data_IF_916694310388
#
_entry.id   IF_916694310388
#
_cell.length_a   1.000
_cell.length_b   1.000
_cell.length_c   1.000
_cell.angle_alpha   90.00
_cell.angle_beta   90.00
_cell.angle_gamma   90.00
#
_symmetry.space_group_name_H-M   'P 1'
#
loop_
_entity.id
_entity.type
_entity.pdbx_description
1 polymer ?
#
# COMPACT_ATOMS: atom_id res chain seq x y z
N UNK A 1 49.45 -26.49 -3.34
CA UNK A 1 48.44 -26.60 -1.89
C UNK A 1 47.68 -25.50 -2.11
N UNK A 2 47.14 -24.30 -2.20
CA UNK A 2 46.50 -23.29 -2.11
C UNK A 2 45.30 -23.29 -2.89
N UNK A 3 45.16 -23.99 -3.65
CA UNK A 3 43.91 -24.18 -5.07
C UNK A 3 42.69 -24.97 -3.87
N UNK A 4 43.04 -25.57 -3.19
CA UNK A 4 41.46 -26.22 -2.36
C UNK A 4 41.02 -25.10 -0.90
N UNK A 5 41.63 -24.63 -0.46
CA UNK A 5 41.16 -23.83 0.74
C UNK A 5 40.07 -22.32 0.10
N UNK A 6 39.88 -22.63 -1.12
CA UNK A 6 39.10 -21.16 -1.83
C UNK A 6 37.51 -22.25 -2.09
N UNK A 7 37.65 -22.68 -2.67
CA UNK A 7 36.40 -23.73 -3.02
C UNK A 7 35.54 -24.33 -1.78
N UNK A 8 36.17 -24.78 -0.78
CA UNK A 8 35.69 -24.60 0.60
C UNK A 8 34.94 -23.46 1.21
N UNK A 9 35.98 -22.39 1.04
CA UNK A 9 35.50 -20.82 1.91
C UNK A 9 34.30 -20.32 1.04
N UNK A 10 33.71 -20.48 -0.49
CA UNK A 10 32.86 -20.05 -1.30
C UNK A 10 31.48 -21.20 -0.90
N UNK A 11 31.55 -22.31 -0.71
CA UNK A 11 30.71 -23.22 -0.77
C UNK A 11 29.73 -23.17 0.91
N UNK A 12 30.97 -22.27 2.02
CA UNK A 12 30.51 -22.04 2.97
C UNK A 12 29.43 -20.37 3.11
N UNK A 13 29.67 -19.96 1.90
CA UNK A 13 29.14 -18.28 2.03
C UNK A 13 27.79 -18.56 0.83
N UNK A 14 27.89 -19.48 0.35
CA UNK A 14 26.01 -20.00 -0.15
C UNK A 14 25.33 -20.54 0.33
N UNK A 15 25.64 -20.78 1.57
CA UNK A 15 25.08 -20.84 2.96
C UNK A 15 24.38 -20.04 3.50
N UNK A 16 25.15 -18.78 3.55
CA UNK A 16 24.59 -17.94 4.36
C UNK A 16 23.64 -16.01 4.23
N UNK A 17 23.28 -16.56 2.85
CA UNK A 17 22.28 -16.06 2.08
C UNK A 17 21.50 -17.41 0.88
N UNK A 18 20.32 -17.56 1.01
CA UNK A 18 20.12 -18.54 0.51
C UNK A 18 19.78 -17.88 -1.19
N UNK A 19 20.09 -17.97 -2.23
CA UNK A 19 19.82 -17.43 -3.73
C UNK A 19 18.68 -16.82 -4.18
N UNK A 20 17.85 -15.39 -3.75
CA UNK A 20 16.69 -15.46 -3.86
C UNK A 20 15.98 -16.11 -5.62
N UNK A 21 16.17 -17.05 -5.36
CA UNK A 21 15.55 -17.74 -6.39
C UNK A 21 13.72 -17.77 -6.81
N UNK A 22 13.53 -17.73 -7.98
CA UNK A 22 11.95 -17.61 -8.07
C UNK A 22 11.73 -18.73 -7.87
N UNK A 23 11.11 -19.24 -7.13
CA UNK A 23 10.63 -20.56 -6.55
C UNK A 23 9.54 -21.13 -7.43
N UNK A 24 8.76 -19.92 -7.72
CA UNK A 24 7.87 -20.59 -8.79
C UNK A 24 7.52 -19.31 -9.26
N UNK A 25 6.59 -19.79 -10.80
CA UNK A 25 6.00 -18.72 -11.46
C UNK A 25 4.81 -19.80 -12.11
N UNK A 26 3.61 -18.91 -11.70
CA UNK A 26 2.21 -20.21 -12.18
C UNK A 26 1.75 -18.52 -13.11
N UNK A 27 1.29 -19.27 -13.92
CA UNK A 27 0.10 -18.16 -14.88
C UNK A 27 -1.30 -18.71 -14.81
N UNK A 28 -2.20 -17.97 -14.15
CA UNK A 28 -3.09 -17.74 -13.99
C UNK A 28 -3.81 -17.32 -15.08
N UNK A 29 -4.52 -18.47 -15.76
CA UNK A 29 -4.58 -19.07 -17.26
C UNK A 29 -6.65 -18.40 -17.41
N UNK A 30 -6.75 -17.39 -17.88
CA UNK A 30 -7.49 -16.89 -18.57
C UNK A 30 -7.51 -15.88 -20.08
N UNK A 31 -9.13 -16.20 -20.43
CA UNK A 31 -9.07 -15.47 -22.23
C UNK A 31 -8.68 -14.36 -21.90
N UNK A 32 -9.28 -13.34 -20.94
CA UNK A 32 -8.60 -11.81 -21.57
C UNK A 32 -7.94 -11.15 -20.95
N UNK A 33 -7.56 -10.05 -21.16
CA UNK A 33 -6.62 -9.21 -19.84
C UNK A 33 -6.69 -8.92 -18.89
N UNK A 34 -5.97 -10.10 -17.64
CA UNK A 34 -5.86 -9.38 -16.37
C UNK A 34 -4.86 -8.47 -15.60
N UNK A 35 -5.47 -8.00 -14.82
CA UNK A 35 -4.42 -7.10 -14.02
C UNK A 35 -4.37 -7.42 -13.07
N UNK A 36 -3.70 -8.32 -12.13
CA UNK A 36 -3.54 -8.51 -10.62
C UNK A 36 -2.73 -7.01 -10.00
N UNK A 37 -3.88 -6.49 -9.48
CA UNK A 37 -3.54 -4.79 -9.15
C UNK A 37 -3.01 -4.83 -7.83
N UNK A 38 -3.30 -5.89 -7.17
CA UNK A 38 -3.02 -6.56 -5.78
C UNK A 38 -2.51 -7.99 -5.40
N UNK A 39 -2.16 -7.93 -4.03
CA UNK A 39 -2.04 -9.72 -3.82
C UNK A 39 -1.31 -9.63 -2.19
N UNK A 40 -2.38 -10.58 -1.54
CA UNK A 40 -2.12 -10.36 -0.29
C UNK A 40 -2.34 -11.97 0.27
N UNK A 41 -1.43 -12.38 1.31
CA UNK A 41 -1.62 -13.75 1.96
C UNK A 41 -2.67 -14.24 2.17
N UNK A 42 -2.88 -15.29 1.84
CA UNK A 42 -4.17 -16.16 2.95
C UNK A 42 -3.88 -17.00 4.32
N UNK A 43 -5.03 -16.96 5.44
CA UNK A 43 -4.85 -17.50 6.46
C UNK A 43 -4.78 -19.14 6.33
N UNK A 44 -5.31 -19.55 5.11
CA UNK A 44 -4.93 -20.93 4.28
C UNK A 44 -3.56 -21.38 3.91
N UNK A 45 -2.54 -20.23 4.06
CA UNK A 45 -1.12 -20.70 3.82
C UNK A 45 -1.37 -20.59 1.92
N UNK A 46 -1.84 -19.56 1.75
CA UNK A 46 -1.72 -19.48 -0.18
C UNK A 46 -1.82 -17.96 -0.02
N UNK A 47 -2.18 -17.57 -1.24
CA UNK A 47 -2.62 -16.17 -1.74
C UNK A 47 -3.71 -15.46 -2.44
N UNK A 48 -4.05 -14.47 -2.54
CA UNK A 48 -5.50 -13.63 -2.49
C UNK A 48 -5.39 -12.47 -3.39
N UNK A 49 -5.36 -12.84 -5.20
CA UNK A 49 -4.88 -11.61 -5.91
C UNK A 49 -6.54 -10.96 -6.24
N UNK A 50 -6.60 -9.87 -6.56
CA UNK A 50 -7.27 -8.78 -6.59
C UNK A 50 -6.70 -7.98 -8.19
N UNK A 51 -8.07 -7.74 -8.67
CA UNK A 51 -7.64 -6.70 -10.08
C UNK A 51 -8.58 -6.89 -11.10
N UNK A 52 -8.26 -6.89 -12.36
CA UNK A 52 -9.65 -6.76 -13.26
C UNK A 52 -9.14 -7.81 -14.43
N UNK A 53 -10.43 -8.20 -14.61
CA UNK A 53 -10.07 -8.97 -16.20
C UNK A 53 -11.30 -8.36 -17.16
N UNK A 54 -10.86 -7.18 -18.17
CA UNK A 54 -11.39 -6.61 -18.76
C UNK A 54 -12.29 -5.48 -18.19
N UNK A 55 -13.42 -4.98 -18.41
CA UNK A 55 -13.98 -4.55 -17.62
C UNK A 55 -15.02 -5.19 -16.25
N UNK A 56 -14.78 -6.24 -15.85
CA UNK A 56 -15.05 -6.66 -14.65
C UNK A 56 -13.95 -7.07 -13.64
N UNK A 57 -14.52 -6.98 -12.10
CA UNK A 57 -13.81 -7.19 -11.28
C UNK A 57 -13.68 -8.47 -10.92
N UNK A 58 -12.18 -8.60 -10.73
CA UNK A 58 -11.30 -10.07 -10.61
C UNK A 58 -10.66 -10.45 -9.63
N UNK A 59 -11.40 -11.77 -8.74
CA UNK A 59 -10.66 -12.33 -7.56
C UNK A 59 -10.31 -13.74 -8.10
N UNK A 60 -9.15 -14.16 -7.52
CA UNK A 60 -8.50 -15.88 -7.11
C UNK A 60 -7.68 -15.42 -6.08
N UNK A 61 -8.08 -16.87 -5.61
CA UNK A 61 -7.01 -17.47 -4.76
C UNK A 61 -6.38 -18.61 -5.26
N UNK A 62 -4.91 -18.56 -4.56
CA UNK A 62 -3.92 -19.52 -5.16
C UNK A 62 -3.68 -20.61 -3.93
N UNK A 63 -3.04 -21.27 -4.11
CA UNK A 63 -2.35 -22.22 -2.66
C UNK A 63 -0.90 -21.88 -2.28
N UNK A 64 -0.05 -21.89 -1.72
CA UNK A 64 1.36 -22.10 -1.14
C UNK A 64 2.51 -21.99 -2.36
N UNK A 65 2.31 -22.64 -3.34
CA UNK A 65 2.98 -23.33 -4.69
C UNK A 65 2.35 -22.79 -5.62
N UNK A 66 1.32 -21.88 -5.88
CA UNK A 66 0.92 -20.73 -6.69
C UNK A 66 -0.13 -21.27 -7.25
N UNK A 67 -1.03 -22.57 -7.24
CA UNK A 67 -1.62 -23.63 -7.78
C UNK A 67 -3.20 -22.65 -7.54
N UNK A 68 -3.86 -22.51 -8.50
CA UNK A 68 -5.10 -22.47 -8.83
C UNK A 68 -6.36 -22.60 -7.78
N UNK A 69 -6.70 -21.88 -6.95
CA UNK A 69 -7.47 -22.93 -5.72
C UNK A 69 -8.87 -22.38 -6.92
N UNK A 70 -9.61 -21.12 -7.16
CA UNK A 70 -10.26 -20.16 -7.66
C UNK A 70 -10.39 -19.43 -8.04
N UNK A 71 -11.26 -18.81 -9.42
CA UNK A 71 -11.40 -17.76 -9.58
C UNK A 71 -12.52 -17.10 -9.94
N UNK A 72 -12.63 -15.69 -9.76
CA UNK A 72 -14.38 -15.44 -10.07
C UNK A 72 -13.76 -13.75 -11.01
N UNK A 73 -14.94 -13.70 -11.55
CA UNK A 73 -15.31 -11.97 -12.23
C UNK A 73 -16.24 -11.92 -12.14
N UNK A 74 -16.28 -10.85 -11.58
CA UNK A 74 -17.76 -10.45 -11.28
C UNK A 74 -17.95 -9.14 -12.29
N UNK A 75 -19.61 -9.25 -12.59
CA UNK A 75 -19.68 -8.39 -14.32
C UNK A 75 -21.33 -7.67 -13.32
N UNK A 76 -21.25 -6.56 -13.85
CA UNK A 76 -22.95 -5.82 -13.64
C UNK A 76 -22.82 -5.53 -12.28
N UNK A 77 -22.44 -5.95 -11.45
CA UNK A 77 -22.81 -5.34 -10.07
C UNK A 77 -23.18 -4.29 -9.67
N UNK A 78 -22.55 -3.50 -10.39
CA UNK A 78 -22.99 -1.86 -10.74
C UNK A 78 -22.89 -1.19 -12.69
N UNK A 79 -23.87 -0.69 -13.21
CA UNK A 79 -23.95 -0.15 -14.39
C UNK A 79 -22.32 0.23 -14.71
N UNK A 80 -21.63 0.40 -14.04
CA UNK A 80 -20.21 1.00 -14.47
C UNK A 80 -19.04 -0.42 -14.59
N UNK A 81 -18.21 0.09 -14.89
CA UNK A 81 -16.66 -0.95 -14.66
C UNK A 81 -16.07 -0.78 -13.65
N UNK A 82 -16.26 -1.76 -12.74
CA UNK A 82 -15.31 -1.52 -11.16
C UNK A 82 -14.36 -2.12 -11.76
N UNK A 83 -13.25 -2.12 -10.67
CA UNK A 83 -12.01 -2.83 -10.61
C UNK A 83 -11.38 -2.78 -9.06
N UNK A 84 -10.83 -4.02 -8.60
CA UNK A 84 -10.42 -4.05 -7.05
C UNK A 84 -9.12 -3.49 -7.13
N UNK A 85 -8.61 -2.44 -5.99
CA UNK A 85 -7.39 -2.15 -6.17
C UNK A 85 -6.79 -2.74 -5.10
N UNK A 86 -7.32 -3.18 -4.31
CA UNK A 86 -6.69 -3.52 -2.79
C UNK A 86 -7.70 -5.11 -2.15
N UNK A 87 -6.95 -5.88 -1.90
CA UNK A 87 -7.66 -7.01 -1.11
C UNK A 87 -7.26 -6.97 0.59
N UNK A 88 -7.47 -7.17 1.55
CA UNK A 88 -7.27 -7.07 2.98
C UNK A 88 -7.78 -8.62 3.65
N UNK A 89 -6.96 -9.55 4.18
CA UNK A 89 -7.19 -9.85 5.53
C UNK A 89 -8.35 -9.71 6.39
N UNK A 90 -9.38 -10.84 6.49
CA UNK A 90 -10.46 -10.85 7.05
C UNK A 90 -10.23 -11.71 8.26
N UNK A 91 -11.00 -11.83 9.28
CA UNK A 91 -10.84 -12.88 10.29
C UNK A 91 -11.99 -14.26 9.74
N UNK A 92 -11.76 -15.26 10.26
CA UNK A 92 -12.19 -16.18 9.34
C UNK A 92 -12.12 -16.80 8.36
N UNK A 93 -10.61 -16.24 8.11
CA UNK A 93 -10.85 -16.64 6.29
C UNK A 93 -11.50 -15.63 5.44
N UNK A 94 -11.87 -14.48 5.68
CA UNK A 94 -12.86 -13.47 5.04
C UNK A 94 -11.98 -12.41 4.22
N UNK A 95 -12.53 -11.83 2.96
CA UNK A 95 -11.67 -10.51 2.80
C UNK A 95 -12.73 -9.29 2.87
N UNK A 96 -11.50 -8.06 2.68
CA UNK A 96 -12.16 -7.07 2.60
C UNK A 96 -11.42 -6.66 1.29
N UNK A 97 -12.59 -6.37 0.13
CA UNK A 97 -12.20 -5.88 -0.97
C UNK A 97 -12.57 -4.43 -1.53
N UNK A 98 -11.05 -3.33 -1.20
CA UNK A 98 -11.69 -2.13 -1.79
C UNK A 98 -11.20 -1.92 -3.00
N UNK A 99 -12.30 -1.06 -3.81
CA UNK A 99 -11.98 -0.63 -5.41
C UNK A 99 -12.88 0.35 -5.59
N UNK A 100 -12.34 1.05 -6.84
CA UNK A 100 -12.72 1.90 -7.79
C UNK A 100 -13.75 1.43 -8.83
N UNK A 101 -14.47 2.55 -8.80
CA UNK A 101 -15.28 2.51 -9.96
C UNK A 101 -14.52 3.12 -10.82
N UNK A 102 -14.99 3.43 -12.24
CA UNK A 102 -15.18 4.38 -13.12
C UNK A 102 -16.28 4.55 -13.16
N UNK A 103 -17.15 5.59 -12.88
CA UNK A 103 -18.27 6.04 -12.91
C UNK A 103 -18.01 6.96 -13.97
N UNK A 104 -19.50 7.57 -14.30
CA UNK A 104 -19.69 8.77 -15.45
C UNK A 104 -20.36 9.70 -14.98
N UNK A 105 -20.87 10.73 -14.00
CA UNK A 105 -21.90 11.87 -13.23
C UNK A 105 -21.58 12.62 -15.35
N UNK A 106 -22.94 12.99 -15.24
CA UNK A 106 -23.11 13.98 -16.03
C UNK A 106 -23.39 15.36 -15.66
N UNK A 107 -22.97 16.91 -15.24
CA UNK A 107 -23.67 17.85 -15.14
C UNK A 107 -23.05 18.90 -16.32
N UNK A 108 -23.98 19.41 -16.45
CA UNK A 108 -24.35 21.22 -17.71
C UNK A 108 -23.45 20.11 -18.46
N UNK A 109 -24.14 19.22 -19.60
CA UNK A 109 -23.30 18.66 -20.37
C UNK A 109 -22.09 17.92 -20.52
N UNK A 110 -21.21 18.06 -19.72
CA UNK A 110 -20.25 17.11 -19.35
C UNK A 110 -20.65 15.87 -18.88
N UNK A 111 -19.44 15.21 -19.03
CA UNK A 111 -19.46 13.65 -18.60
C UNK A 111 -18.14 13.54 -17.32
N UNK A 112 -18.45 13.66 -16.10
CA UNK A 112 -17.31 13.81 -15.60
C UNK A 112 -17.53 12.62 -15.03
N UNK A 113 -15.96 11.61 -14.69
CA UNK A 113 -16.16 10.26 -14.25
C UNK A 113 -16.23 10.56 -12.17
N UNK A 114 -17.04 9.81 -12.04
CA UNK A 114 -16.95 9.54 -10.80
C UNK A 114 -17.18 8.40 -10.21
N UNK A 115 -15.95 7.68 -9.51
CA UNK A 115 -15.70 6.75 -8.90
C UNK A 115 -16.25 6.77 -7.63
N UNK A 116 -17.36 5.86 -7.08
CA UNK A 116 -18.12 5.72 -5.48
C UNK A 116 -16.84 4.40 -5.19
N UNK A 117 -16.27 4.81 -4.11
CA UNK A 117 -15.70 3.86 -3.26
C UNK A 117 -16.89 2.65 -3.06
N UNK A 118 -16.11 1.27 -3.40
CA UNK A 118 -16.96 0.39 -3.33
C UNK A 118 -16.29 -0.36 -1.86
N UNK A 119 -17.01 -1.44 -1.65
CA UNK A 119 -16.40 -2.16 -0.34
C UNK A 119 -17.07 -3.20 -0.73
N UNK A 120 -16.75 -4.67 -0.67
CA UNK A 120 -16.82 -5.80 -0.66
C UNK A 120 -16.13 -6.66 0.68
N UNK A 121 -17.04 -7.54 1.68
CA UNK A 121 -16.45 -8.09 2.01
C UNK A 121 -16.83 -9.56 1.74
N UNK A 122 -15.69 -10.40 1.41
CA UNK A 122 -15.88 -11.70 0.50
C UNK A 122 -15.51 -13.26 1.92
N UNK A 123 -16.47 -13.92 1.70
CA UNK A 123 -16.17 -15.39 2.08
C UNK A 123 -14.67 -15.83 1.45
N UNK A 124 -14.48 -16.48 1.74
CA UNK A 124 -13.40 -17.93 1.77
C UNK A 124 -13.31 -18.07 0.09
N UNK A 125 -14.89 -18.43 -0.61
CA UNK A 125 -14.98 -18.90 -1.68
C UNK A 125 -15.20 -18.12 -2.48
N UNK A 126 -14.74 -16.62 -2.05
CA UNK A 126 -14.82 -15.08 -2.91
C UNK A 126 -16.39 -14.84 -3.15
N UNK A 127 -17.49 -15.27 -2.59
CA UNK A 127 -18.99 -14.92 -2.64
C UNK A 127 -18.49 -13.98 -1.80
N UNK A 128 -19.74 -13.15 -2.39
CA UNK A 128 -20.18 -11.54 -1.35
C UNK A 128 -21.18 -11.51 -0.43
N UNK A 129 -20.45 -11.50 1.08
CA UNK A 129 -21.06 -11.77 1.96
C UNK A 129 -22.14 -9.98 1.89
N UNK A 130 -21.49 -8.98 2.18
CA UNK A 130 -22.07 -7.87 1.98
C UNK A 130 -21.46 -6.86 1.31
N UNK A 131 -21.85 -5.89 0.57
CA UNK A 131 -21.54 -5.11 0.02
C UNK A 131 -21.62 -3.16 0.40
N UNK A 132 -20.90 -2.73 0.39
CA UNK A 132 -21.17 -1.00 1.09
C UNK A 132 -20.65 -0.02 0.07
N UNK A 133 -21.64 0.91 -0.85
CA UNK A 133 -20.87 1.71 -1.71
C UNK A 133 -21.30 3.62 -1.06
N UNK A 134 -22.15 3.17 0.38
CA UNK A 134 -22.10 4.79 1.38
C UNK A 134 -21.31 4.96 2.27
N UNK A 135 -20.17 4.98 2.07
CA UNK A 135 -19.04 5.17 2.81
C UNK A 135 -18.92 6.60 3.04
N UNK A 136 -18.50 7.44 2.22
CA UNK A 136 -18.68 8.88 2.36
C UNK A 136 -19.76 9.54 1.67
N UNK A 137 -20.07 10.66 2.76
CA UNK A 137 -21.32 11.82 1.84
C UNK A 137 -21.33 12.68 1.39
N UNK A 138 -19.78 11.80 0.16
CA UNK A 138 -19.07 13.21 -0.44
C UNK A 138 -19.03 12.28 -2.12
N UNK A 139 -19.30 13.31 -3.12
CA UNK A 139 -18.67 13.51 -4.29
C UNK A 139 -17.58 12.97 -4.98
N UNK A 140 -17.65 12.28 -6.14
CA UNK A 140 -16.14 12.81 -6.09
C UNK A 140 -14.73 11.25 -6.48
N UNK A 141 -13.68 11.39 -6.86
CA UNK A 141 -12.87 10.16 -7.35
C UNK A 141 -12.07 9.65 -5.84
N UNK A 142 -12.65 8.32 -5.25
CA UNK A 142 -12.19 7.95 -4.48
C UNK A 142 -10.89 6.91 -4.00
N UNK A 143 -9.85 6.56 -3.59
CA UNK A 143 -9.12 5.83 -3.50
C UNK A 143 -8.87 5.09 -1.97
N UNK A 144 -9.59 3.89 -1.58
CA UNK A 144 -8.74 3.22 -0.42
C UNK A 144 -7.68 2.75 -0.76
N UNK A 145 -6.35 3.29 -0.24
CA UNK A 145 -4.95 3.14 -0.08
C UNK A 145 -4.51 1.99 0.91
N UNK A 146 -5.10 1.92 2.14
CA UNK A 146 -5.22 0.59 3.42
C UNK A 146 -6.36 0.47 3.83
N UNK A 147 -6.50 -0.95 4.47
CA UNK A 147 -7.58 -0.87 6.06
C UNK A 147 -6.82 -2.04 6.38
N UNK A 148 -7.11 -2.22 8.10
CA UNK A 148 -7.07 -2.99 8.96
C UNK A 148 -8.39 -3.27 9.55
N UNK A 149 -7.76 -4.16 10.06
CA UNK A 149 -9.00 -5.30 11.40
C UNK A 149 -9.28 -4.37 12.83
N UNK A 150 -9.47 -3.64 13.37
CA UNK A 150 -8.91 -4.01 14.75
C UNK A 150 -9.15 -4.81 16.06
N UNK A 151 -8.94 -4.59 16.79
CA UNK A 151 -8.88 -5.43 17.50
C UNK A 151 -9.72 -5.87 18.18
N UNK A 152 -11.01 -4.88 18.21
CA UNK A 152 -12.76 -5.01 18.31
C UNK A 152 -13.07 -5.35 17.30
N UNK A 153 -13.11 -6.01 16.15
CA UNK A 153 -13.32 -6.79 14.78
C UNK A 153 -13.88 -5.73 14.14
N UNK A 154 -13.78 -4.17 14.35
CA UNK A 154 -14.11 -3.44 13.37
C UNK A 154 -13.44 -3.04 12.40
N UNK A 155 -13.60 -2.22 11.13
CA UNK A 155 -12.62 -2.34 9.65
C UNK A 155 -12.58 -0.92 9.69
N UNK A 156 -10.95 -0.51 9.89
CA UNK A 156 -10.41 0.84 9.31
C UNK A 156 -10.44 0.91 7.83
N UNK A 157 -10.87 1.67 7.09
CA UNK A 157 -10.39 2.41 6.03
C UNK A 157 -10.23 3.62 5.77
N UNK A 158 -8.40 3.47 5.06
CA UNK A 158 -7.49 4.61 4.94
C UNK A 158 -7.33 5.50 3.06
N UNK A 159 -7.94 6.60 2.83
CA UNK A 159 -7.53 6.86 1.36
C UNK A 159 -7.58 8.54 1.15
N UNK A 160 -7.50 8.39 0.31
CA UNK A 160 -7.90 9.97 -0.34
C UNK A 160 -9.17 10.04 -1.69
N UNK A 161 -10.03 11.20 -1.55
CA UNK A 161 -10.70 11.54 -2.35
C UNK A 161 -10.49 12.63 -3.24
N UNK A 162 -11.00 12.88 -4.36
CA UNK A 162 -10.96 14.20 -5.16
C UNK A 162 -12.25 14.63 -5.04
N UNK A 163 -11.96 16.52 -4.35
CA UNK A 163 -12.95 17.31 -4.26
C UNK A 163 -13.00 18.30 -5.66
N UNK A 164 -13.91 18.04 -6.22
CA UNK A 164 -14.01 18.75 -7.41
C UNK A 164 -14.66 20.62 -7.03
N UNK A 165 -13.93 21.28 -6.55
CA UNK A 165 -14.37 22.61 -6.91
C UNK A 165 -14.94 23.11 -7.81
N UNK A 166 -16.37 22.88 -8.38
CA UNK A 166 -17.29 23.32 -9.22
C UNK A 166 -16.91 24.69 -9.67
N UNK A 167 -16.40 25.74 -9.17
CA UNK A 167 -16.31 27.18 -9.57
C UNK A 167 -14.57 27.29 -10.19
N UNK A 168 -13.70 27.00 -9.63
CA UNK A 168 -12.42 26.66 -10.38
C UNK A 168 -12.00 25.97 -10.87
N UNK A 169 -12.47 24.77 -11.48
CA UNK A 169 -12.11 23.67 -12.27
C UNK A 169 -10.60 22.86 -11.21
N UNK A 170 -10.87 22.99 -10.19
CA UNK A 170 -9.38 22.57 -9.36
C UNK A 170 -9.89 21.28 -8.46
N UNK A 171 -9.23 20.58 -8.27
CA UNK A 171 -9.41 19.20 -7.74
C UNK A 171 -8.21 19.29 -6.45
N UNK A 172 -8.55 19.01 -5.55
CA UNK A 172 -8.02 19.02 -3.85
C UNK A 172 -8.62 17.46 -3.58
N UNK A 173 -7.19 16.34 -3.54
CA UNK A 173 -6.85 15.38 -2.58
C UNK A 173 -7.34 15.47 -1.24
N UNK A 174 -8.66 14.91 -0.81
CA UNK A 174 -8.77 14.73 0.28
C UNK A 174 -8.30 13.62 1.63
N UNK A 175 -7.56 13.63 2.28
CA UNK A 175 -7.55 11.84 2.58
C UNK A 175 -8.69 11.63 4.00
N UNK A 176 -9.25 10.40 3.52
CA UNK A 176 -10.16 10.09 4.67
C UNK A 176 -10.33 8.73 5.67
N UNK A 177 -10.83 8.50 6.48
CA UNK A 177 -10.43 7.35 6.96
C UNK A 177 -12.08 7.33 7.33
N UNK A 178 -12.74 5.86 7.51
CA UNK A 178 -14.02 5.19 7.52
C UNK A 178 -13.63 4.11 8.57
N UNK A 179 -14.88 4.27 9.37
CA UNK A 179 -14.74 2.84 10.33
C UNK A 179 -15.89 2.08 10.29
N UNK A 180 -16.39 0.73 10.02
CA UNK A 180 -17.33 0.15 9.67
C UNK A 180 -17.34 -1.18 10.58
N UNK A 181 -18.28 -1.51 11.09
CA UNK A 181 -18.49 -3.10 12.09
C UNK A 181 -19.06 -4.08 10.95
N UNK A 182 -18.41 -5.28 11.76
CA UNK A 182 -17.83 -6.69 10.42
C UNK A 182 -19.33 -6.79 9.61
N UNK A 183 -20.32 -5.80 10.09
CA UNK A 183 -21.60 -6.13 9.59
C UNK A 183 -21.51 -5.22 8.32
N UNK A 184 -20.49 -4.35 8.30
CA UNK A 184 -20.72 -3.21 6.94
C UNK A 184 -21.18 -2.16 7.40
N UNK A 185 -21.58 -1.82 8.74
CA UNK A 185 -22.22 -0.82 9.23
C UNK A 185 -21.18 0.52 9.42
N UNK A 186 -21.34 1.46 8.53
CA UNK A 186 -20.73 2.69 9.04
C UNK A 186 -20.97 3.48 10.49
N UNK A 187 -19.88 2.99 11.53
CA UNK A 187 -19.70 4.00 12.34
C UNK A 187 -19.09 5.18 12.30
N UNK A 188 -18.74 5.59 11.46
CA UNK A 188 -17.98 7.00 11.37
C UNK A 188 -17.27 7.30 10.35
N UNK A 189 -17.25 8.60 9.81
CA UNK A 189 -16.30 8.63 8.67
C UNK A 189 -15.73 10.17 8.52
N UNK A 190 -14.54 10.38 8.51
CA UNK A 190 -13.78 11.82 9.05
C UNK A 190 -13.41 12.13 7.62
N UNK A 191 -12.60 13.66 7.46
CA UNK A 191 -11.68 13.68 6.43
C UNK A 191 -10.50 14.34 7.11
N UNK A 192 -9.01 14.66 6.09
CA UNK A 192 -7.72 14.97 7.31
C UNK A 192 -7.00 15.61 6.17
N UNK A 193 -6.38 16.74 6.33
CA UNK A 193 -6.45 17.47 7.40
C UNK A 193 -7.89 18.59 7.60
N UNK A 194 -8.19 18.73 8.40
CA UNK A 194 -9.80 19.24 8.44
C UNK A 194 -9.79 20.77 7.09
N UNK A 195 -8.66 21.22 7.39
CA UNK A 195 -8.13 22.39 6.83
C UNK A 195 -8.56 22.18 5.24
N UNK A 196 -8.45 21.71 4.54
CA UNK A 196 -9.14 21.43 3.32
C UNK A 196 -7.48 21.19 2.49
N UNK A 197 -6.12 21.15 3.03
CA UNK A 197 -4.88 21.19 2.20
C UNK A 197 -4.99 19.62 1.61
N UNK A 198 -4.13 19.83 0.41
CA UNK A 198 -3.72 18.31 -0.44
C UNK A 198 -3.22 17.19 0.46
N UNK A 199 -3.61 16.22 0.72
CA UNK A 199 -3.03 15.18 1.64
C UNK A 199 -3.36 13.73 1.05
N UNK A 200 -2.83 13.07 1.51
CA UNK A 200 -2.68 11.77 1.18
C UNK A 200 -2.41 10.84 1.99
N UNK A 201 -3.46 10.20 2.75
CA UNK A 201 -3.00 8.75 3.78
C UNK A 201 -3.10 7.67 3.40
N UNK A 202 -1.69 6.99 3.09
CA UNK A 202 -1.66 5.58 2.49
C UNK A 202 -1.40 4.64 3.49
N UNK A 203 -1.35 4.68 4.52
CA UNK A 203 -1.38 3.26 5.82
C UNK A 203 -1.80 3.79 6.58
N UNK A 204 -2.92 2.76 7.41
CA UNK A 204 -3.34 3.13 8.85
C UNK A 204 -2.62 1.73 9.82
N UNK A 205 -2.35 2.36 10.63
CA UNK A 205 -1.96 1.33 11.83
C UNK A 205 -2.70 1.14 13.37
N UNK A 206 -3.09 0.63 13.90
CA UNK A 206 -3.31 0.26 15.39
C UNK A 206 -2.00 0.24 16.25
N UNK A 207 -2.08 1.38 16.95
CA UNK A 207 -1.49 1.10 17.94
C UNK A 207 -1.97 0.69 19.33
N UNK A 208 -0.94 0.02 20.19
CA UNK A 208 -1.57 -0.60 21.60
C UNK A 208 -2.00 0.12 22.51
N UNK A 209 -2.04 1.44 22.38
CA UNK A 209 -3.21 2.33 23.53
C UNK A 209 -4.42 2.16 22.90
N UNK A 210 -4.56 1.56 21.49
CA UNK A 210 -5.97 1.42 20.96
C UNK A 210 -6.15 2.74 19.63
N UNK A 211 -5.36 3.70 19.86
CA UNK A 211 -5.37 4.92 18.78
C UNK A 211 -5.22 4.32 17.38
N UNK A 212 -5.49 5.13 16.41
CA UNK A 212 -4.93 4.89 15.14
C UNK A 212 -4.12 5.31 14.42
N UNK A 213 -3.01 5.19 13.63
CA UNK A 213 -2.03 6.05 13.30
C UNK A 213 -1.99 6.12 11.81
N UNK A 214 -2.28 7.59 11.19
CA UNK A 214 -1.76 7.11 9.60
C UNK A 214 -0.62 7.59 9.55
N UNK A 215 -0.34 7.34 8.41
CA UNK A 215 1.23 7.97 7.46
C UNK A 215 0.62 8.44 6.15
N UNK A 216 0.76 9.58 5.36
CA UNK A 216 0.59 10.29 4.55
C UNK A 216 1.80 11.29 4.33
N UNK A 217 1.59 12.00 2.78
CA UNK A 217 2.15 13.06 2.77
C UNK A 217 1.33 14.18 2.71
N UNK A 218 1.86 15.45 2.29
CA UNK A 218 1.16 17.08 2.45
C UNK A 218 1.83 17.73 1.10
N UNK A 219 0.68 17.89 0.24
CA UNK A 219 1.19 18.28 -0.79
C UNK A 219 2.18 19.86 -0.72
N UNK A 220 3.39 19.72 -0.98
CA UNK A 220 4.32 21.28 -0.67
C UNK A 220 4.96 20.98 1.15
N UNK A 221 4.75 20.15 2.15
CA UNK A 221 4.81 19.93 3.15
C UNK A 221 5.46 18.69 3.88
N UNK A 222 5.64 18.10 3.05
CA UNK A 222 6.12 16.18 3.46
C UNK A 222 5.48 15.40 3.90
N UNK A 223 6.17 14.54 4.77
CA UNK A 223 5.64 13.33 5.25
C UNK A 223 5.38 13.84 6.72
N UNK A 224 3.62 13.14 6.51
CA UNK A 224 2.68 13.44 7.54
C UNK A 224 2.38 12.03 8.63
N UNK A 225 2.33 12.01 9.64
CA UNK A 225 1.62 11.12 10.48
C UNK A 225 0.35 11.61 11.54
N UNK A 226 -0.76 11.08 11.34
CA UNK A 226 -2.18 11.66 12.11
C UNK A 226 -2.54 10.74 13.03
N UNK A 227 -2.35 10.88 14.44
CA UNK A 227 -3.17 9.77 15.03
C UNK A 227 -4.39 10.19 15.92
N UNK A 228 -5.14 9.39 15.58
CA UNK A 228 -6.93 9.38 15.30
C UNK A 228 -7.22 8.38 16.67
N UNK A 229 -7.96 8.60 17.54
CA UNK A 229 -8.84 8.24 18.05
C UNK A 229 -10.05 7.07 17.46
N UNK A 230 -9.71 5.83 18.07
CA UNK A 230 -10.01 5.02 16.78
C UNK A 230 -12.06 4.91 17.48
N UNK A 231 -12.47 5.11 18.31
CA UNK A 231 -13.73 5.09 18.61
C UNK A 231 -14.65 6.06 17.91
N UNK A 232 -14.11 7.44 17.88
CA UNK A 232 -15.20 8.82 17.30
C UNK A 232 -14.20 9.40 15.71
N UNK A 233 -13.16 8.59 15.15
CA UNK A 233 -12.30 9.04 14.52
C UNK A 233 -11.91 10.33 14.70
N UNK A 234 -11.56 11.52 15.91
CA UNK A 234 -11.29 12.89 15.96
C UNK A 234 -10.16 12.60 15.78
N UNK A 235 -9.05 13.71 15.16
CA UNK A 235 -7.79 14.17 15.40
C UNK A 235 -7.29 14.02 16.52
N UNK A 236 -6.35 13.40 17.30
CA UNK A 236 -5.36 13.67 18.56
C UNK A 236 -4.43 14.62 18.26
N UNK A 237 -3.88 14.32 17.26
CA UNK A 237 -2.71 14.98 17.17
C UNK A 237 -2.04 14.68 15.41
N UNK A 238 -1.20 15.56 14.90
CA UNK A 238 -0.25 15.87 13.79
C UNK A 238 1.22 15.36 13.99
N UNK A 239 1.99 14.78 13.04
CA UNK A 239 2.78 14.15 13.48
C UNK A 239 4.48 15.34 12.32
N UNK A 240 5.11 15.49 11.85
CA UNK A 240 5.65 15.96 10.65
C UNK A 240 7.11 14.15 10.79
N UNK A 241 6.56 13.64 9.65
CA UNK A 241 7.60 12.59 9.46
C UNK A 241 8.75 12.62 8.58
N UNK A 242 8.98 13.95 8.32
CA UNK A 242 9.93 13.94 7.40
C UNK A 242 10.94 13.96 8.06
N UNK A 243 11.82 12.76 7.44
CA UNK A 243 13.45 12.46 7.79
C UNK A 243 14.27 14.08 8.06
N UNK A 244 15.41 13.78 9.02
CA UNK A 244 16.03 15.31 8.73
C UNK A 244 17.05 15.21 7.89
N UNK A 245 17.61 13.87 7.30
CA UNK A 245 18.43 14.14 5.96
C UNK A 245 17.46 14.64 4.81
N UNK A 246 15.92 14.76 5.02
CA UNK A 246 15.43 15.21 3.56
C UNK A 246 14.84 16.73 4.03
N UNK A 247 14.98 16.58 5.30
CA UNK A 247 14.23 18.14 5.12
C UNK A 247 14.62 19.84 4.38
N UNK A 248 16.21 19.61 4.19
CA UNK A 248 17.12 20.35 3.50
C UNK A 248 16.96 20.13 1.68
N UNK A 249 15.65 18.91 1.54
CA UNK A 249 15.85 18.49 -0.04
C UNK A 249 14.36 19.00 -0.20
N UNK A 250 13.88 20.38 -1.40
CA UNK A 250 13.00 20.63 -2.14
C UNK A 250 12.57 19.84 -2.75
N UNK A 251 11.31 19.01 -1.85
CA UNK A 251 11.26 17.76 -2.85
C UNK A 251 9.47 17.66 -2.71
N UNK A 252 8.92 17.01 -3.45
CA UNK A 252 7.62 16.03 -3.25
C UNK A 252 7.53 15.07 -2.45
N UNK A 253 7.04 14.76 -1.53
CA UNK A 253 7.45 13.02 -0.79
C UNK A 253 6.12 12.76 -1.37
N UNK A 254 6.42 11.36 -1.73
CA UNK A 254 4.69 10.38 -2.14
C UNK A 254 4.96 8.91 -1.51
N UNK A 255 3.91 8.19 -1.10
CA UNK A 255 3.76 7.10 -0.54
C UNK A 255 4.39 7.23 0.85
N UNK A 256 3.74 6.86 1.69
CA UNK A 256 4.31 7.13 3.30
C UNK A 256 4.03 5.49 3.86
N UNK A 257 4.81 4.08 3.27
CA UNK A 257 4.40 3.33 3.94
C UNK A 257 5.14 3.46 5.76
N UNK A 258 4.01 2.58 6.45
CA UNK A 258 4.83 2.45 7.73
C UNK A 258 4.51 0.78 8.04
N UNK A 259 5.46 0.46 8.31
CA UNK A 259 4.94 -0.88 9.21
C UNK A 259 5.73 -1.19 10.31
N UNK A 260 4.64 -2.02 11.38
CA UNK A 260 4.96 -2.24 12.60
C UNK A 260 5.56 -3.31 13.10
N UNK A 261 6.77 -3.23 13.62
CA UNK A 261 8.25 -4.16 13.48
C UNK A 261 8.19 -5.28 14.97
N UNK A 262 8.12 -6.07 14.84
CA UNK A 262 7.81 -7.31 16.59
C UNK A 262 8.21 -6.30 17.97
N UNK A 263 9.05 -5.39 17.78
CA UNK A 263 9.60 -4.77 18.91
C UNK A 263 8.84 -3.24 19.28
N UNK A 264 7.52 -3.00 18.32
CA UNK A 264 6.45 -2.31 18.76
C UNK A 264 7.16 -0.81 17.85
N UNK A 265 8.77 -0.87 17.48
CA UNK A 265 8.87 0.50 16.70
C UNK A 265 8.58 -0.06 15.14
N UNK A 266 8.60 1.22 13.85
CA UNK A 266 8.32 1.58 12.55
C UNK A 266 9.09 1.56 11.61
N UNK A 267 8.87 0.55 10.73
CA UNK A 267 9.66 1.18 9.00
C UNK A 267 8.72 2.14 8.43
N UNK A 268 9.50 3.33 7.82
CA UNK A 268 8.77 4.06 7.10
C UNK A 268 9.29 4.08 6.08
N UNK A 269 8.76 3.68 4.89
CA UNK A 269 9.72 4.35 3.42
C UNK A 269 8.78 4.80 2.08
N UNK A 270 9.03 5.55 1.51
CA UNK A 270 8.90 5.88 0.47
C UNK A 270 9.27 6.71 -0.85
N UNK A 271 9.01 7.13 -1.33
CA UNK A 271 9.45 8.21 -2.92
C UNK A 271 9.39 9.93 -2.21
N UNK A 272 10.50 10.25 -3.12
CA UNK A 272 10.86 11.70 -3.38
C UNK A 272 11.34 12.23 -4.49
N UNK A 273 10.54 13.57 -5.09
CA UNK A 273 10.92 13.47 -5.99
C UNK A 273 11.44 15.47 -6.23
N UNK A 274 12.43 15.58 -6.33
CA UNK A 274 12.92 17.35 -6.23
C UNK A 274 12.09 18.30 -7.22
N UNK A 275 11.80 19.34 -6.49
CA UNK A 275 10.85 20.21 -6.89
C UNK A 275 11.94 21.12 -8.33
N UNK A 276 12.95 21.36 -8.25
CA UNK A 276 13.67 21.73 -8.79
C UNK A 276 14.31 20.97 -10.22
N UNK A 277 13.52 19.82 -10.74
CA UNK A 277 14.37 19.00 -12.00
C UNK A 277 15.11 18.10 -11.21
N UNK A 278 15.16 16.89 -11.13
CA UNK A 278 16.11 16.25 -10.35
C UNK A 278 15.80 14.79 -10.46
N UNK A 279 16.63 13.61 -10.29
CA UNK A 279 16.58 12.31 -10.16
C UNK A 279 15.60 12.51 -9.33
N UNK A 280 14.24 12.22 -9.11
CA UNK A 280 13.67 11.35 -7.83
C UNK A 280 14.32 10.50 -7.09
N UNK A 281 14.17 10.43 -5.69
CA UNK A 281 15.00 9.34 -5.08
C UNK A 281 14.03 8.66 -3.70
N UNK A 282 14.64 7.62 -3.10
CA UNK A 282 13.56 6.97 -2.11
C UNK A 282 14.52 7.24 -0.90
N UNK A 283 13.35 6.99 0.15
CA UNK A 283 13.69 6.91 1.73
C UNK A 283 13.23 5.82 2.35
N UNK A 284 14.06 5.58 3.57
CA UNK A 284 13.70 4.28 4.74
C UNK A 284 14.18 4.95 5.70
N UNK A 285 13.24 4.92 6.56
CA UNK A 285 13.78 5.46 8.44
C UNK A 285 12.82 4.30 8.97
N UNK A 286 14.24 4.34 10.07
CA UNK A 286 13.62 3.30 11.09
C UNK A 286 12.82 4.70 12.49
N UNK A 287 12.00 4.56 13.44
CA UNK A 287 11.55 5.34 14.29
C UNK A 287 11.03 4.07 15.03
N UNK A 288 11.33 4.93 16.11
CA UNK A 288 10.95 4.62 17.43
C UNK A 288 9.53 4.17 18.09
N UNK A 289 9.30 3.64 18.91
CA UNK A 289 7.48 3.49 19.22
C UNK A 289 7.13 4.61 19.67
N UNK A 290 7.54 5.91 19.72
CA UNK A 290 7.75 7.33 20.17
C UNK A 290 7.22 8.06 18.47
N UNK A 291 7.77 7.66 17.59
CA UNK A 291 8.29 8.09 16.19
C UNK A 291 9.24 8.72 16.45
N UNK A 292 10.28 8.88 17.43
CA UNK A 292 11.79 9.16 17.30
C UNK A 292 12.54 8.91 15.84
N UNK A 293 13.27 9.23 15.26
CA UNK A 293 14.21 8.54 14.48
C UNK A 293 15.00 7.92 14.75
N UNK A 294 15.47 6.41 14.60
CA UNK A 294 16.60 5.84 14.90
C UNK A 294 17.96 5.96 13.95
N UNK A 295 17.30 5.37 12.59
CA UNK A 295 18.07 5.78 11.39
C UNK A 295 17.51 6.34 10.29
N UNK A 296 17.97 6.74 9.31
CA UNK A 296 17.31 6.89 7.93
C UNK A 296 18.00 6.62 6.44
N UNK A 297 18.18 6.45 5.59
CA UNK A 297 18.57 6.11 4.45
C UNK A 297 17.98 6.72 3.28
N UNK A 298 18.87 6.90 2.47
CA UNK A 298 18.23 7.80 0.98
C UNK A 298 18.93 6.99 0.01
N UNK A 299 18.37 6.36 -0.92
CA UNK A 299 18.71 5.93 -2.25
C UNK A 299 18.29 7.09 -3.16
N UNK A 300 19.37 7.05 -4.62
CA UNK A 300 19.28 7.89 -5.31
C UNK A 300 18.36 7.25 -6.48
N UNK A 301 17.59 7.77 -7.28
CA UNK A 301 17.02 7.18 -8.51
C UNK A 301 15.35 7.05 -8.34
N UNK A 302 14.81 7.37 -9.37
CA UNK A 302 12.82 7.07 -9.37
C UNK A 302 12.45 5.69 -9.31
N UNK A 303 12.60 5.36 -8.15
CA UNK A 303 12.54 3.71 -7.26
C UNK A 303 10.91 3.48 -6.15
N UNK A 304 10.12 2.87 -6.55
CA UNK A 304 9.85 2.07 -5.55
C UNK A 304 10.07 1.19 -4.70
N UNK A 305 9.96 1.34 -3.36
CA UNK A 305 10.33 0.65 -2.16
C UNK A 305 9.11 -0.22 -1.67
N UNK A 306 8.88 -1.85 -2.14
CA UNK A 306 8.30 -1.84 -1.14
C UNK A 306 9.30 -3.25 -0.23
N UNK A 307 8.79 -2.96 1.04
CA UNK A 307 9.50 -3.22 2.34
C UNK A 307 8.56 -4.90 3.45
N UNK A 308 9.29 -5.72 2.21
CA UNK A 308 9.17 -6.79 3.00
C UNK A 308 10.10 -7.27 4.27
N UNK A 309 9.07 -7.84 5.42
CA UNK A 309 9.88 -8.01 6.54
C UNK A 309 9.93 -9.43 6.33
N UNK A 310 11.37 -10.18 6.86
CA UNK A 310 11.12 -11.43 7.88
C UNK A 310 12.25 -11.68 8.80
N UNK A 311 12.20 -11.74 9.90
CA UNK A 311 13.53 -12.24 10.96
C UNK A 311 14.69 -11.11 10.52
N UNK A 312 14.07 -10.12 10.99
CA UNK A 312 14.99 -8.78 11.13
C UNK A 312 15.62 -8.24 10.23
N UNK A 313 15.35 -8.65 9.10
CA UNK A 313 15.62 -8.12 7.77
C UNK A 313 14.85 -7.22 6.91
N UNK A 314 15.21 -6.41 6.32
CA UNK A 314 14.22 -5.70 5.61
C UNK A 314 14.71 -5.53 3.90
N UNK A 315 13.95 -6.33 3.44
CA UNK A 315 13.91 -6.22 1.86
C UNK A 315 12.96 -5.33 1.10
N UNK A 316 13.79 -4.17 0.58
CA UNK A 316 14.08 -3.31 -0.04
C UNK A 316 14.26 -3.02 -1.19
N UNK A 317 12.88 -3.04 -2.60
CA UNK A 317 12.61 -3.17 -3.63
C UNK A 317 13.24 -1.77 -4.04
N UNK A 318 13.52 -1.71 -5.65
CA UNK A 318 14.17 -0.89 -5.81
C UNK A 318 14.15 -0.77 -7.59
N UNK A 319 13.10 -0.27 -8.17
CA UNK A 319 13.15 -0.39 -9.49
C UNK A 319 13.46 0.62 -10.51
N UNK A 320 14.73 0.57 -11.07
CA UNK A 320 14.89 1.70 -11.85
C UNK A 320 14.43 1.60 -13.23
N UNK A 321 14.02 2.57 -14.23
CA UNK A 321 13.24 2.68 -15.22
C UNK A 321 14.21 3.45 -15.79
N UNK A 322 15.18 2.97 -16.70
CA UNK A 322 15.87 3.53 -17.81
C UNK A 322 15.22 3.10 -19.16
N UNK A 323 15.20 4.36 -19.71
CA UNK A 323 14.30 4.44 -21.11
C UNK A 323 14.69 2.89 -22.33
N UNK A 324 15.53 2.21 -21.64
CA UNK A 324 15.56 1.21 -22.11
C UNK A 324 15.62 -0.23 -21.68
N UNK A 325 15.87 0.09 -20.04
CA UNK A 325 16.19 -1.19 -19.14
C UNK A 325 15.32 -1.27 -18.40
N UNK A 326 14.48 -1.85 -17.58
CA UNK A 326 14.35 -2.47 -16.35
C UNK A 326 15.13 -3.31 -15.40
N UNK A 327 15.48 -2.45 -15.03
CA UNK A 327 16.56 -3.31 -13.78
C UNK A 327 16.01 -2.92 -12.58
N UNK A 328 15.82 -4.41 -11.26
CA UNK A 328 15.09 -4.54 -10.16
C UNK A 328 16.38 -4.76 -9.62
N UNK A 329 16.82 -3.88 -8.60
CA UNK A 329 17.38 -3.40 -7.54
C UNK A 329 17.19 -3.94 -6.10
N UNK A 330 17.33 -5.13 -5.69
CA UNK A 330 17.48 -6.05 -4.16
C UNK A 330 18.25 -5.33 -3.53
N UNK A 331 17.84 -4.67 -2.04
CA UNK A 331 18.99 -4.24 -1.32
C UNK A 331 17.88 -5.18 -0.38
N UNK A 332 19.15 -5.92 0.63
CA UNK A 332 18.60 -6.71 1.99
C UNK A 332 19.36 -5.63 3.10
N UNK A 333 18.53 -5.06 3.61
CA UNK A 333 18.71 -4.21 5.13
C UNK A 333 19.39 -4.88 6.19
N UNK A 334 20.37 -4.85 6.92
CA UNK A 334 20.19 -5.29 8.58
C UNK A 334 19.62 -4.24 8.97
N UNK A 335 18.31 -4.57 9.99
CA UNK A 335 17.51 -3.45 10.99
C UNK A 335 17.98 -2.84 11.72
N UNK A 336 19.15 -3.43 11.98
CA UNK A 336 19.58 -2.51 13.68
C UNK A 336 20.56 -1.70 13.37
N UNK A 337 21.70 -2.11 12.43
CA UNK A 337 22.68 -0.92 12.18
C UNK A 337 22.31 0.17 10.82
N UNK A 338 21.06 -0.37 9.96
CA UNK A 338 20.85 0.57 8.70
C UNK A 338 21.80 0.08 7.72
N UNK A 339 22.51 -1.18 7.88
CA UNK A 339 23.59 -1.60 6.74
C UNK A 339 23.04 -2.16 5.23
N UNK A 340 23.40 -1.78 3.90
CA UNK A 340 22.95 -2.04 3.13
C UNK A 340 23.83 -2.94 2.05
N UNK A 341 24.73 -3.63 2.51
CA UNK A 341 26.03 -4.12 2.03
C UNK A 341 25.89 -5.24 0.93
N UNK A 342 24.33 -5.47 1.16
CA UNK A 342 23.87 -6.53 -0.25
C UNK A 342 22.89 -5.70 -1.24
N UNK A 343 23.52 -5.51 -2.69
CA UNK A 343 22.66 -5.24 -3.69
C UNK A 343 22.51 -5.94 -4.28
N UNK A 344 21.51 -6.89 -5.11
CA UNK A 344 21.16 -7.62 -5.91
C UNK A 344 20.69 -7.08 -7.02
N UNK A 345 21.18 -6.70 -8.28
CA UNK A 345 20.88 -6.42 -9.37
C UNK A 345 20.54 -7.38 -10.56
N UNK A 346 19.07 -7.05 -10.80
CA UNK A 346 18.10 -8.25 -11.60
C UNK A 346 17.44 -7.38 -12.94
N UNK A 347 18.22 -8.27 -14.17
CA UNK A 347 17.55 -7.20 -15.43
C UNK A 347 19.06 -7.55 -16.32
N UNK A 348 18.63 -7.28 -17.66
CA UNK A 348 19.72 -7.50 -18.47
C UNK A 348 20.49 -5.54 -18.68
N UNK A 349 21.43 -5.85 -18.77
CA UNK A 349 22.35 -4.63 -18.73
C UNK A 349 22.51 -3.72 -20.44
#
# INVERSE_FOLDING_TARGET
>A
MQKRLLTSLLLLLGYLLPAQNIEWVKPIKKKNTQFALDITPSQNKGFWIAGREGNKTFLAAVDSLGDTLWTKSYQNLHPQSYYLNSVFPAPAGHYLTGAMGVGSYHSGGNTYDTSLPFLWYVDYTGEIIWESNNLLDSCGDVSINDAIILSNGNIIMVGQFTILNAFTCSSSLVSFAVCVNPDGLKLWAKQYPQSGATNYITQVLQLPNGHLFCSGAESGHGLMGLEIDQNTGNLIQTRNLLPPALASINANFYYAYLNQMTDGSLMLSGSYYPIAGGTGGSYLAHLSPNFEFLWEKMGTGVNKHTVEMQNQKVLVESIGIAPYNKILFLHLLDINTGDTTWTVQVGDT
#
